data_IF_140209241165
#
_entry.id   IF_140209241165
#
_cell.length_a   1.000
_cell.length_b   1.000
_cell.length_c   1.000
_cell.angle_alpha   90.00
_cell.angle_beta   90.00
_cell.angle_gamma   90.00
#
_symmetry.space_group_name_H-M   'P 1'
#
loop_
_entity.id
_entity.type
_entity.pdbx_description
1 polymer ?
#
# COMPACT_ATOMS: atom_id res chain seq x y z
N UNK A 1 43.58 -19.70 -7.70
CA UNK A 1 43.82 -17.86 -7.29
C UNK A 1 42.62 -17.54 -8.33
N UNK A 2 41.51 -16.90 -8.29
CA UNK A 2 40.71 -15.96 -8.70
C UNK A 2 41.18 -14.82 -8.97
N UNK A 3 40.69 -13.46 -10.36
CA UNK A 3 40.94 -12.64 -10.14
C UNK A 3 39.67 -11.30 -9.35
N UNK A 4 40.58 -11.10 -8.27
CA UNK A 4 39.30 -9.88 -7.78
C UNK A 4 38.38 -8.69 -8.74
N UNK A 5 37.17 -8.39 -8.19
CA UNK A 5 36.59 -7.73 -9.13
C UNK A 5 36.69 -5.94 -8.78
N UNK A 6 37.24 -5.35 -10.00
CA UNK A 6 37.72 -4.22 -9.73
C UNK A 6 36.58 -2.84 -9.56
N UNK A 7 37.38 -1.90 -8.53
CA UNK A 7 35.90 -0.49 -8.50
C UNK A 7 35.72 0.41 -9.37
N UNK A 8 34.58 0.79 -9.77
CA UNK A 8 34.19 1.50 -10.79
C UNK A 8 34.63 3.34 -9.81
N UNK A 9 36.44 3.50 -10.13
CA UNK A 9 36.40 4.65 -10.12
C UNK A 9 35.55 5.96 -11.28
N UNK A 10 35.16 6.59 -10.73
CA UNK A 10 34.37 7.71 -11.13
C UNK A 10 34.63 9.33 -10.98
N UNK A 11 35.75 9.83 -11.29
CA UNK A 11 36.09 10.73 -11.29
C UNK A 11 35.34 11.53 -11.73
N UNK A 12 35.16 12.39 -11.29
CA UNK A 12 35.10 14.32 -11.43
C UNK A 12 35.07 14.80 -12.78
N UNK A 13 33.75 14.61 -13.32
CA UNK A 13 33.78 16.07 -14.56
C UNK A 13 32.84 16.96 -14.92
N UNK A 14 33.28 18.43 -14.33
CA UNK A 14 32.40 19.67 -14.94
C UNK A 14 32.85 19.82 -15.97
N UNK A 15 31.68 19.90 -16.47
CA UNK A 15 31.31 20.82 -17.94
C UNK A 15 30.10 21.09 -18.67
N UNK A 16 30.10 22.32 -17.94
CA UNK A 16 29.10 23.44 -18.66
C UNK A 16 28.77 22.76 -20.10
N UNK A 17 26.99 23.29 -20.09
CA UNK A 17 26.49 24.06 -21.47
C UNK A 17 25.24 24.35 -21.17
N UNK A 18 24.63 25.68 -21.17
CA UNK A 18 23.58 26.30 -20.82
C UNK A 18 22.67 26.85 -21.93
N UNK A 19 21.40 25.85 -21.69
CA UNK A 19 20.20 25.92 -22.68
C UNK A 19 19.54 26.28 -21.51
N UNK A 20 18.52 27.34 -21.27
CA UNK A 20 17.80 27.54 -20.54
C UNK A 20 16.42 27.48 -21.15
N UNK A 21 15.77 26.02 -20.99
CA UNK A 21 14.45 25.72 -20.90
C UNK A 21 14.08 26.52 -19.96
N UNK A 22 12.63 27.48 -21.23
CA UNK A 22 11.84 28.47 -20.58
C UNK A 22 10.54 27.52 -19.88
N UNK A 23 11.05 26.92 -18.42
CA UNK A 23 10.23 26.78 -17.68
C UNK A 23 8.97 28.22 -17.97
N UNK A 24 7.74 27.77 -18.76
CA UNK A 24 6.95 29.51 -18.31
C UNK A 24 6.28 29.19 -16.89
N UNK A 25 6.98 29.84 -15.97
CA UNK A 25 7.02 30.39 -14.61
C UNK A 25 5.41 31.25 -14.70
N UNK A 26 5.17 31.05 -13.40
CA UNK A 26 4.08 31.95 -13.14
C UNK A 26 3.65 33.74 -13.53
N UNK A 27 2.80 33.82 -14.22
CA UNK A 27 2.83 35.65 -14.68
C UNK A 27 3.02 36.68 -14.09
N UNK A 28 4.40 37.36 -14.66
CA UNK A 28 4.23 38.60 -13.24
C UNK A 28 3.46 39.48 -13.12
N UNK A 29 3.20 39.39 -11.31
CA UNK A 29 2.35 40.01 -10.56
C UNK A 29 0.80 38.81 -10.40
N UNK A 30 1.35 37.58 -10.21
CA UNK A 30 0.65 35.95 -9.73
C UNK A 30 0.67 36.60 -8.47
N UNK A 31 1.46 36.87 -7.57
CA UNK A 31 1.81 37.22 -6.24
C UNK A 31 1.60 38.79 -5.48
N UNK A 32 1.44 39.48 -6.76
CA UNK A 32 1.63 41.13 -6.46
C UNK A 32 0.13 41.46 -5.36
N UNK A 33 -0.99 40.60 -4.92
CA UNK A 33 -1.86 40.87 -4.21
C UNK A 33 -1.47 40.83 -2.67
N UNK A 34 -1.23 41.91 -2.54
CA UNK A 34 -0.57 42.37 -1.47
C UNK A 34 -2.32 42.93 -0.30
N UNK A 35 -2.23 42.33 0.26
CA UNK A 35 -3.29 42.18 1.68
C UNK A 35 -4.93 42.84 1.94
N UNK A 36 -5.13 42.04 1.42
CA UNK A 36 -6.67 41.75 2.43
C UNK A 36 -6.25 40.24 3.30
N UNK A 37 -6.27 40.24 4.58
CA UNK A 37 -7.07 39.18 5.34
C UNK A 37 -8.32 38.14 4.79
N UNK A 38 -8.47 36.99 4.81
CA UNK A 38 -9.68 36.17 4.96
C UNK A 38 -10.12 36.04 6.59
N UNK A 39 -10.30 37.22 7.05
CA UNK A 39 -11.19 36.78 8.32
C UNK A 39 -12.30 35.62 8.28
N UNK A 40 -12.10 34.69 9.13
CA UNK A 40 -12.99 33.64 8.92
C UNK A 40 -14.20 34.05 8.62
N UNK A 41 -14.79 33.34 7.72
CA UNK A 41 -16.64 33.04 7.70
C UNK A 41 -16.38 31.89 7.03
N UNK A 42 -17.20 30.98 7.80
CA UNK A 42 -17.78 29.80 7.74
C UNK A 42 -19.24 29.93 6.85
N UNK A 43 -18.57 29.86 5.55
CA UNK A 43 -19.99 29.81 4.76
C UNK A 43 -20.36 28.10 4.24
N UNK A 44 -20.33 27.16 4.61
CA UNK A 44 -22.34 26.82 4.67
C UNK A 44 -22.61 26.92 2.83
N UNK A 45 -22.84 25.45 2.61
CA UNK A 45 -23.80 25.58 1.40
C UNK A 45 -24.60 26.05 0.51
N UNK A 46 -24.83 25.82 -0.24
CA UNK A 46 -25.12 26.56 -1.33
C UNK A 46 -24.78 27.59 -1.99
N UNK A 47 -24.05 27.41 -3.14
CA UNK A 47 -24.24 28.40 -4.60
C UNK A 47 -23.36 27.81 -5.67
N UNK A 48 -23.16 26.76 -6.24
CA UNK A 48 -22.66 27.39 -7.50
C UNK A 48 -23.75 26.16 -8.48
N UNK A 49 -24.63 26.37 -8.99
CA UNK A 49 -25.23 25.50 -10.16
C UNK A 49 -24.95 26.74 -11.19
N UNK A 50 -23.31 26.40 -12.12
CA UNK A 50 -23.05 26.82 -12.64
C UNK A 50 -22.95 25.87 -13.84
N UNK A 51 -24.43 25.32 -14.38
CA UNK A 51 -24.46 24.62 -14.88
C UNK A 51 -24.43 25.23 -16.25
N UNK A 52 -22.67 25.78 -16.67
CA UNK A 52 -22.33 26.00 -17.79
C UNK A 52 -22.18 24.58 -18.36
N UNK A 53 -22.86 24.78 -19.76
CA UNK A 53 -22.82 22.96 -20.70
C UNK A 53 -21.29 22.36 -21.10
N UNK A 54 -21.20 21.88 -19.81
CA UNK A 54 -19.99 21.33 -19.94
C UNK A 54 -20.13 20.52 -21.18
N UNK A 55 -19.75 20.37 -22.40
CA UNK A 55 -19.68 19.14 -23.16
C UNK A 55 -19.41 17.86 -22.65
N UNK A 56 -19.85 17.02 -22.32
CA UNK A 56 -19.93 15.50 -21.98
C UNK A 56 -18.92 14.79 -22.58
N UNK A 57 -17.57 15.33 -22.87
CA UNK A 57 -16.63 14.78 -23.75
C UNK A 57 -16.53 13.75 -22.39
N UNK A 58 -16.52 11.84 -23.05
CA UNK A 58 -16.71 10.95 -22.56
C UNK A 58 -15.21 11.14 -21.33
N UNK A 59 -15.73 10.58 -20.05
CA UNK A 59 -14.22 10.52 -19.18
C UNK A 59 -13.39 9.51 -20.15
N UNK A 60 -11.58 10.12 -19.81
CA UNK A 60 -11.15 9.11 -20.39
C UNK A 60 -10.90 7.55 -19.77
N UNK A 61 -10.90 6.22 -20.41
CA UNK A 61 -10.72 5.20 -19.99
C UNK A 61 -9.90 4.95 -19.10
N UNK A 62 -10.00 4.59 -18.21
CA UNK A 62 -8.68 4.69 -17.18
C UNK A 62 -9.04 5.31 -15.37
N UNK A 63 -9.91 6.31 -15.85
CA UNK A 63 -9.81 7.38 -14.85
C UNK A 63 -11.10 7.47 -13.48
N UNK A 64 -11.27 5.94 -13.56
CA UNK A 64 -11.59 5.44 -11.89
C UNK A 64 -11.23 3.53 -11.88
N UNK A 65 -10.61 3.25 -12.74
CA UNK A 65 -10.38 2.16 -12.46
C UNK A 65 -9.52 1.81 -11.18
N UNK A 66 -9.05 3.13 -10.76
CA UNK A 66 -7.91 2.54 -9.57
C UNK A 66 -8.50 3.48 -8.21
N UNK A 67 -9.64 3.14 -7.83
CA UNK A 67 -10.43 3.19 -7.00
C UNK A 67 -9.81 4.03 -5.88
N UNK A 68 -8.23 3.64 -5.56
CA UNK A 68 -7.77 3.97 -4.55
C UNK A 68 -6.88 4.90 -4.97
N UNK A 69 -6.48 5.01 -5.73
CA UNK A 69 -5.48 6.28 -6.50
C UNK A 69 -6.65 7.60 -6.68
N UNK A 70 -7.98 7.10 -7.12
CA UNK A 70 -9.03 7.95 -7.07
C UNK A 70 -9.68 8.92 -5.35
N UNK A 71 -9.60 8.05 -4.19
CA UNK A 71 -9.56 8.09 -3.13
C UNK A 71 -8.15 8.90 -2.62
N UNK A 72 -7.48 8.82 -2.89
CA UNK A 72 -5.99 9.20 -2.61
C UNK A 72 -5.95 10.79 -3.44
N UNK A 73 -6.25 11.01 -4.89
CA UNK A 73 -6.79 12.10 -5.41
C UNK A 73 -7.65 13.53 -4.82
N UNK A 74 -8.84 12.59 -4.34
CA UNK A 74 -9.98 13.20 -3.46
C UNK A 74 -9.41 13.78 -1.98
N UNK A 75 -8.34 13.44 -1.55
CA UNK A 75 -7.65 13.91 -0.59
C UNK A 75 -7.83 12.52 0.70
N UNK A 76 -8.45 11.47 0.26
CA UNK A 76 -8.85 10.46 1.39
C UNK A 76 -7.63 9.17 1.25
N UNK A 77 -7.21 9.30 2.46
CA UNK A 77 -5.99 8.21 2.72
C UNK A 77 -6.64 6.96 3.11
N UNK A 78 -6.42 5.73 2.26
CA UNK A 78 -6.70 4.38 2.74
C UNK A 78 -6.62 4.50 4.56
N UNK A 79 -7.37 3.96 5.31
CA UNK A 79 -6.75 3.39 6.78
C UNK A 79 -5.28 2.93 6.81
N UNK A 80 -4.12 3.07 7.61
CA UNK A 80 -2.74 3.08 7.88
C UNK A 80 -3.46 1.55 8.45
N UNK A 81 -3.02 0.41 8.00
CA UNK A 81 -2.53 -0.57 8.85
C UNK A 81 -1.73 -1.00 9.83
N UNK A 82 -1.43 -0.73 10.67
CA UNK A 82 -0.57 -1.25 11.68
C UNK A 82 0.37 -2.14 11.31
N UNK A 83 1.43 -1.61 10.87
CA UNK A 83 2.50 -2.90 10.60
C UNK A 83 2.77 -4.29 11.85
N UNK A 84 2.60 -3.32 13.13
CA UNK A 84 3.12 -4.03 14.19
C UNK A 84 1.72 -5.26 14.20
N UNK A 85 1.08 -4.95 14.15
CA UNK A 85 -0.47 -5.75 14.48
C UNK A 85 -0.81 -6.70 13.57
N UNK A 86 -0.51 -6.29 12.06
CA UNK A 86 -0.69 -7.07 10.72
C UNK A 86 0.43 -8.17 11.15
N UNK A 87 1.54 -7.73 11.99
CA UNK A 87 2.91 -8.69 11.86
C UNK A 87 2.33 -9.99 12.97
N UNK A 88 1.72 -9.28 14.11
CA UNK A 88 0.94 -9.88 15.01
C UNK A 88 0.52 -11.12 14.38
N UNK A 89 -0.40 -10.80 14.40
CA UNK A 89 -1.26 -11.57 13.30
C UNK A 89 -0.82 -12.78 12.61
N UNK A 90 -0.08 -11.96 11.53
CA UNK A 90 0.73 -13.55 10.72
C UNK A 90 1.71 -14.35 11.56
N UNK A 91 2.33 -13.82 12.82
CA UNK A 91 3.02 -14.30 13.60
C UNK A 91 1.87 -15.57 14.57
N UNK A 92 0.69 -15.24 14.48
CA UNK A 92 -0.38 -16.13 15.18
C UNK A 92 -0.82 -17.37 14.37
N UNK A 93 -0.69 -17.06 13.16
CA UNK A 93 -1.19 -17.77 12.07
C UNK A 93 -0.13 -18.92 11.85
N UNK A 94 1.35 -18.18 12.11
CA UNK A 94 2.51 -19.05 11.66
C UNK A 94 2.22 -20.42 12.97
N UNK A 95 2.16 -20.18 14.03
CA UNK A 95 2.17 -20.65 15.18
C UNK A 95 0.61 -21.65 14.97
N UNK A 96 -0.43 -21.40 14.80
CA UNK A 96 -1.33 -22.17 14.70
C UNK A 96 -1.43 -22.80 13.83
N UNK A 97 -0.49 -23.39 12.69
CA UNK A 97 -0.27 -24.07 11.57
C UNK A 97 1.03 -25.08 12.40
N UNK A 98 1.51 -24.76 13.16
CA UNK A 98 2.59 -25.35 13.55
C UNK A 98 1.20 -26.51 14.64
N UNK A 99 1.41 -25.73 15.19
CA UNK A 99 0.78 -26.23 16.56
C UNK A 99 -0.29 -27.63 15.77
N UNK A 100 -1.31 -27.25 14.36
CA UNK A 100 -2.25 -28.27 13.96
C UNK A 100 -1.18 -29.46 13.51
N UNK A 101 -0.06 -29.36 13.82
CA UNK A 101 1.06 -30.58 13.04
C UNK A 101 1.12 -31.33 14.15
N UNK A 102 1.39 -30.73 15.16
CA UNK A 102 1.98 -31.61 16.62
C UNK A 102 0.93 -31.72 17.27
N UNK A 103 -1.04 -31.37 16.87
CA UNK A 103 -1.92 -31.81 17.63
C UNK A 103 -2.24 -33.21 16.32
N UNK A 104 -2.15 -32.91 15.32
CA UNK A 104 -2.78 -33.85 14.10
C UNK A 104 -1.51 -35.57 14.67
N UNK A 105 -0.39 -35.21 14.71
CA UNK A 105 0.80 -36.12 15.24
C UNK A 105 0.00 -36.82 16.56
N UNK A 106 -0.05 -36.04 17.68
CA UNK A 106 -0.68 -37.02 19.06
C UNK A 106 -2.21 -37.40 18.81
N UNK A 107 -3.11 -36.77 17.96
CA UNK A 107 -4.45 -37.31 17.28
C UNK A 107 -4.68 -38.96 16.81
N UNK A 108 -3.03 -39.16 15.91
CA UNK A 108 -3.10 -40.35 15.66
C UNK A 108 -2.22 -41.30 16.44
N UNK A 109 -1.19 -40.63 17.15
CA UNK A 109 -0.99 -42.47 18.62
C UNK A 109 -2.23 -42.04 19.25
N UNK A 110 -2.81 -41.21 19.43
CA UNK A 110 -3.88 -42.04 20.22
C UNK A 110 -5.11 -43.15 19.30
N UNK A 111 -5.50 -42.85 18.00
CA UNK A 111 -5.87 -43.51 17.01
C UNK A 111 -5.14 -45.13 17.04
N UNK A 112 -3.83 -45.39 16.40
CA UNK A 112 -3.09 -46.46 16.49
C UNK A 112 -3.36 -47.12 17.93
N UNK A 113 -3.24 -45.78 18.76
CA UNK A 113 -3.04 -47.19 20.62
C UNK A 113 -4.40 -48.15 20.40
N UNK A 114 -5.48 -47.43 20.34
CA UNK A 114 -6.97 -48.01 20.17
C UNK A 114 -6.74 -49.20 19.57
N UNK A 115 -6.84 -48.79 17.79
CA UNK A 115 -6.97 -49.98 17.14
C UNK A 115 -6.12 -51.25 17.37
N UNK A 116 -4.89 -50.87 18.00
CA UNK A 116 -4.02 -52.27 18.64
C UNK A 116 -4.66 -52.71 19.86
N UNK A 117 -5.50 -51.92 20.68
CA UNK A 117 -5.79 -52.31 22.11
C UNK A 117 -7.18 -53.11 21.39
N UNK A 118 -8.14 -52.77 20.16
CA UNK A 118 -9.06 -53.69 19.62
C UNK A 118 -8.68 -54.99 18.99
N UNK A 119 -7.58 -54.95 18.42
CA UNK A 119 -7.02 -56.44 17.56
C UNK A 119 -6.66 -57.37 19.15
N UNK A 120 -6.08 -56.63 19.58
CA UNK A 120 -5.33 -57.79 21.31
C UNK A 120 -6.92 -57.69 21.83
N UNK A 121 -8.12 -56.86 22.25
CA UNK A 121 -8.96 -57.50 22.62
C UNK A 121 -9.69 -58.73 21.64
N UNK A 122 -9.36 -58.65 20.61
CA UNK A 122 -10.35 -59.41 19.67
C UNK A 122 -9.61 -61.23 19.95
N UNK A 123 -8.27 -60.86 19.87
CA UNK A 123 -7.47 -62.35 19.73
C UNK A 123 -7.58 -62.97 21.15
N UNK A 124 -7.96 -62.30 22.22
CA UNK A 124 -8.55 -62.96 23.70
C UNK A 124 -9.77 -63.47 23.84
N UNK A 125 -10.48 -63.32 22.91
CA UNK A 125 -11.92 -64.17 22.72
C UNK A 125 -11.81 -65.21 22.04
#
# INVERSE_FOLDING_TARGET
>A
PAPAPKEPNRTSGNTTNPNPVQVKGVPDGFFDSSNTQPSETSASSQAANNLETAQVKALPEGFFDNKDADLRARGIQPPKVDINDAYKEFEKEIQEDLQEVDDRLEEEEIDAAAEREEYLTLEQE
#
